data_IF_205827318633
#
_entry.id   IF_205827318633
#
_cell.length_a   1.000
_cell.length_b   1.000
_cell.length_c   1.000
_cell.angle_alpha   90.00
_cell.angle_beta   90.00
_cell.angle_gamma   90.00
#
_symmetry.space_group_name_H-M   'P 1'
#
loop_
_entity.id
_entity.type
_entity.pdbx_description
1 polymer ?
#
# COMPACT_ATOMS: atom_id res chain seq x y z
N UNK A 1 -20.95 -9.12 -8.19
CA UNK A 1 -20.37 -8.18 -8.32
C UNK A 1 -19.39 -7.69 -8.09
N UNK A 2 -19.38 -6.76 -6.36
CA UNK A 2 -18.88 -6.09 -5.64
C UNK A 2 -17.31 -6.81 -5.45
N UNK A 3 -17.94 -8.03 -5.07
CA UNK A 3 -17.18 -8.95 -4.02
C UNK A 3 -16.05 -9.36 -5.31
N UNK A 4 -16.40 -9.68 -6.59
CA UNK A 4 -15.16 -9.74 -7.71
C UNK A 4 -14.50 -8.54 -8.41
N UNK A 5 -15.07 -7.36 -8.24
CA UNK A 5 -14.18 -6.09 -8.47
C UNK A 5 -13.21 -6.30 -7.38
N UNK A 6 -13.51 -6.79 -6.23
CA UNK A 6 -12.82 -6.51 -4.77
C UNK A 6 -11.76 -7.25 -5.35
N UNK A 7 -11.88 -8.84 -5.36
CA UNK A 7 -11.20 -9.81 -5.94
C UNK A 7 -9.94 -9.25 -6.95
N UNK A 8 -10.25 -8.87 -7.88
CA UNK A 8 -9.11 -8.17 -9.17
C UNK A 8 -8.31 -6.93 -9.03
N UNK A 9 -9.14 -6.39 -8.30
CA UNK A 9 -8.05 -4.83 -6.82
C UNK A 9 -7.11 -5.57 -6.33
N UNK A 10 -7.22 -6.52 -5.56
CA UNK A 10 -6.00 -6.65 -4.39
C UNK A 10 -5.37 -7.96 -5.55
N UNK A 11 -5.92 -8.56 -6.24
CA UNK A 11 -4.85 -9.30 -7.12
C UNK A 11 -3.78 -8.40 -8.23
N UNK A 12 -4.59 -7.23 -8.64
CA UNK A 12 -3.54 -6.21 -9.61
C UNK A 12 -2.64 -5.36 -8.77
N UNK A 13 -3.36 -5.21 -7.16
CA UNK A 13 -2.05 -4.23 -6.40
C UNK A 13 -1.06 -5.52 -5.94
N UNK A 14 -1.52 -6.38 -5.49
CA UNK A 14 -0.21 -7.40 -5.63
C UNK A 14 0.74 -7.92 -6.61
N UNK A 15 0.41 -7.96 -7.82
CA UNK A 15 0.44 -7.86 -9.25
C UNK A 15 2.20 -6.78 -9.09
N UNK A 16 1.26 -5.68 -9.07
CA UNK A 16 2.19 -4.05 -8.68
C UNK A 16 3.20 -4.27 -8.06
N UNK A 17 3.14 -4.90 -6.94
CA UNK A 17 3.90 -5.14 -5.71
C UNK A 17 5.26 -5.95 -6.75
N UNK A 18 5.03 -7.03 -7.00
CA UNK A 18 5.80 -8.10 -7.55
C UNK A 18 6.95 -7.82 -9.00
N UNK A 19 5.86 -6.64 -9.38
CA UNK A 19 6.83 -6.03 -10.62
C UNK A 19 7.50 -4.68 -10.11
N UNK A 20 6.83 -4.06 -8.87
CA UNK A 20 8.25 -3.04 -8.07
C UNK A 20 9.44 -4.01 -7.51
N UNK A 21 9.15 -5.18 -6.57
CA UNK A 21 10.46 -5.65 -5.96
C UNK A 21 11.43 -6.38 -6.92
N UNK A 22 10.99 -6.44 -8.11
CA UNK A 22 11.58 -7.14 -9.78
C UNK A 22 12.11 -5.75 -10.28
N UNK A 23 11.76 -4.54 -10.46
CA UNK A 23 12.15 -3.87 -10.90
C UNK A 23 13.62 -3.05 -10.29
N UNK A 24 14.55 -2.44 -11.20
CA UNK A 24 15.45 -2.02 -10.71
C UNK A 24 14.97 -0.37 -10.12
N UNK A 25 14.27 0.09 -9.70
CA UNK A 25 13.62 0.93 -9.03
C UNK A 25 14.18 1.19 -7.51
N UNK A 26 14.27 0.29 -7.48
CA UNK A 26 15.15 0.09 -5.74
C UNK A 26 16.10 0.79 -5.75
N UNK A 27 16.88 0.72 -6.82
CA UNK A 27 18.32 0.60 -6.44
C UNK A 27 18.14 2.41 -8.10
N UNK A 28 18.19 2.50 -8.14
CA UNK A 28 17.64 4.05 -9.29
C UNK A 28 16.89 5.33 -8.43
N UNK A 29 16.03 4.39 -7.81
CA UNK A 29 15.22 5.58 -7.01
C UNK A 29 14.69 5.26 -5.93
N UNK A 30 15.48 4.90 -5.05
CA UNK A 30 14.81 4.47 -3.53
C UNK A 30 13.50 5.05 -2.68
N UNK A 31 13.67 6.41 -2.94
CA UNK A 31 12.57 7.09 -2.23
C UNK A 31 10.97 7.07 -3.26
N UNK A 32 11.13 6.91 -4.43
CA UNK A 32 10.23 6.57 -5.41
C UNK A 32 9.32 5.20 -5.04
N UNK A 33 10.27 3.77 -4.78
CA UNK A 33 10.16 2.89 -4.68
C UNK A 33 9.65 2.58 -2.87
N UNK A 34 10.27 3.32 -2.25
CA UNK A 34 9.56 3.75 -0.72
C UNK A 34 7.98 4.65 -0.90
N UNK A 35 7.87 5.17 -1.62
CA UNK A 35 6.37 5.88 -1.96
C UNK A 35 5.75 4.65 -2.08
N UNK A 36 5.79 4.36 -3.39
CA UNK A 36 5.06 3.21 -4.13
C UNK A 36 4.79 2.08 -3.21
N UNK A 37 5.27 1.59 -2.23
CA UNK A 37 5.58 0.71 -1.81
C UNK A 37 4.65 0.86 -0.60
N UNK A 38 4.78 1.72 0.24
CA UNK A 38 3.80 2.87 1.66
C UNK A 38 2.22 2.54 0.86
N UNK A 39 2.28 3.02 -0.68
CA UNK A 39 0.91 3.41 -0.69
C UNK A 39 0.06 1.79 -1.47
N UNK A 40 1.21 0.89 -2.11
CA UNK A 40 0.87 -0.49 -2.34
C UNK A 40 0.27 -0.93 -0.82
N UNK A 41 0.79 -1.15 0.07
CA UNK A 41 0.46 -2.03 1.28
C UNK A 41 -0.72 -1.19 2.16
N UNK A 42 -0.94 0.71 1.61
CA UNK A 42 -1.87 1.21 2.23
C UNK A 42 -3.58 0.24 1.67
N UNK A 43 -3.23 0.21 0.53
CA UNK A 43 -4.03 -0.56 -0.60
C UNK A 43 -4.81 -1.65 0.04
N UNK A 44 -3.56 -2.32 0.06
CA UNK A 44 -4.02 -3.82 0.62
C UNK A 44 -4.57 -4.18 2.55
N UNK A 45 -4.46 -3.15 3.09
CA UNK A 45 -4.95 -2.50 4.53
C UNK A 45 -6.89 -2.71 3.82
N UNK A 46 -6.69 -1.71 3.08
CA UNK A 46 -7.96 -1.10 2.63
C UNK A 46 -8.79 -2.47 2.00
N UNK A 47 -8.14 -3.05 1.94
CA UNK A 47 -9.01 -4.21 0.84
C UNK A 47 -8.74 -5.68 1.88
N UNK A 48 -8.21 -5.43 3.01
CA UNK A 48 -8.70 -7.09 3.71
C UNK A 48 -9.56 -6.53 4.59
N UNK A 49 -9.05 -4.94 5.42
CA UNK A 49 -10.07 -4.51 6.44
C UNK A 49 -12.10 -3.93 5.73
N UNK A 50 -11.70 -4.53 4.66
CA UNK A 50 -13.70 -4.09 4.22
C UNK A 50 -14.31 -5.20 4.68
N UNK A 51 -13.89 -6.35 5.50
CA UNK A 51 -14.38 -7.21 6.15
C UNK A 51 -15.17 -6.46 7.91
N UNK A 52 -14.39 -6.06 8.57
CA UNK A 52 -14.96 -5.92 9.43
C UNK A 52 -14.09 -4.93 10.36
N UNK A 53 -14.80 -3.44 10.27
CA UNK A 53 -14.87 -2.38 11.01
C UNK A 53 -15.17 -1.22 10.66
N UNK A 54 -16.33 -1.20 11.08
CA UNK A 54 -17.11 0.73 11.51
C UNK A 54 -16.26 0.74 12.91
N UNK A 55 -14.92 1.25 12.51
CA UNK A 55 -14.34 2.49 13.94
C UNK A 55 -13.98 3.53 13.26
N UNK A 56 -14.66 4.35 13.54
CA UNK A 56 -14.04 5.88 13.82
C UNK A 56 -12.34 6.26 14.17
N UNK A 57 -11.64 7.15 13.73
CA UNK A 57 -11.02 7.98 14.63
C UNK A 57 -9.74 7.21 15.15
N UNK A 58 -8.37 7.60 14.22
CA UNK A 58 -7.48 7.82 15.45
C UNK A 58 -6.18 8.01 14.41
N UNK A 59 -5.51 9.83 14.97
CA UNK A 59 -4.65 10.38 14.62
C UNK A 59 -3.65 9.29 13.79
N UNK A 60 -3.32 9.43 12.31
CA UNK A 60 -1.90 9.04 11.96
C UNK A 60 -0.82 10.48 12.62
N UNK A 61 -0.11 10.07 13.54
CA UNK A 61 1.06 11.19 13.75
C UNK A 61 1.94 10.69 12.99
N UNK A 62 2.46 11.34 11.82
CA UNK A 62 3.85 10.82 11.46
C UNK A 62 4.45 11.55 12.77
N UNK A 63 5.67 11.11 13.28
CA UNK A 63 6.75 10.78 13.63
C UNK A 63 7.86 11.56 13.19
N UNK A 64 7.93 12.48 12.85
CA UNK A 64 9.54 13.29 12.21
C UNK A 64 10.37 12.68 12.38
N UNK A 65 10.96 12.25 11.53
CA UNK A 65 12.45 11.35 11.89
C UNK A 65 12.80 12.57 11.21
N UNK A 66 13.73 14.23 11.79
CA UNK A 66 14.25 14.95 11.23
C UNK A 66 15.18 15.07 12.51
N UNK A 67 16.47 14.54 12.24
CA UNK A 67 17.64 14.93 12.56
C UNK A 67 18.78 15.28 11.62
N UNK A 68 19.27 17.00 12.03
CA UNK A 68 20.18 17.88 11.44
C UNK A 68 19.92 18.85 12.05
#
# INVERSE_FOLDING_TARGET
MKEEKFAIMKREVLDMIKCLNSSDLRMNDLNLYCELGAKASLFIELLNGGSETEQENENFEFEDFGEH
#
